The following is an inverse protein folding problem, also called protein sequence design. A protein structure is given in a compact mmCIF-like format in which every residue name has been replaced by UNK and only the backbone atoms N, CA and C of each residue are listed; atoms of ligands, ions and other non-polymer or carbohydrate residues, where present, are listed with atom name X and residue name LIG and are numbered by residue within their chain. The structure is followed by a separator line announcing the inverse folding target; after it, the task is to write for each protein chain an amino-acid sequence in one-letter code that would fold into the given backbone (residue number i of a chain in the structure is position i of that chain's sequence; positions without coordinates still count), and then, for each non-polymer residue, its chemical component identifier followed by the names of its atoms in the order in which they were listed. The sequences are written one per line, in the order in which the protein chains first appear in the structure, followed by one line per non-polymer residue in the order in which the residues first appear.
data_IF_912437229834
#
_entry.id   IF_912437229834
#
_cell.length_a   1.000
_cell.length_b   1.000
_cell.length_c   1.000
_cell.angle_alpha   90.00
_cell.angle_beta   90.00
_cell.angle_gamma   90.00
#
_symmetry.space_group_name_H-M   'P 1'
#
loop_
_entity.id
_entity.type
_entity.pdbx_description
1 polymer ?
#
# COMPACT_ATOMS: atom_id res chain seq x y z
N UNK A 1 -15.54 -14.58 3.11
CA UNK A 1 -15.30 -13.51 2.16
C UNK A 1 -15.26 -12.04 2.94
N UNK A 2 -13.85 -11.03 2.67
CA UNK A 2 -13.66 -10.11 2.97
C UNK A 2 -14.05 -8.57 2.24
N UNK A 3 -15.76 -8.49 3.33
CA UNK A 3 -16.28 -7.23 2.69
C UNK A 3 -15.11 -6.16 3.25
N UNK A 4 -15.29 -4.73 2.37
CA UNK A 4 -14.47 -3.86 3.23
C UNK A 4 -15.03 -3.11 4.64
N UNK A 5 -14.17 -2.69 4.79
CA UNK A 5 -14.08 -2.25 6.62
C UNK A 5 -13.72 -0.73 6.96
N UNK A 6 -14.30 0.15 7.13
CA UNK A 6 -13.86 1.89 7.45
C UNK A 6 -12.17 1.85 8.47
N UNK A 7 -11.30 1.84 7.97
CA UNK A 7 -10.29 2.32 8.96
C UNK A 7 -9.71 3.52 9.30
N UNK A 8 -10.69 4.92 8.80
CA UNK A 8 -10.69 6.13 9.66
C UNK A 8 -10.87 6.49 10.58
N UNK A 9 -11.72 6.06 11.30
CA UNK A 9 -12.54 5.99 12.70
C UNK A 9 -11.06 5.56 13.36
N UNK A 10 -10.59 4.26 13.19
CA UNK A 10 -9.22 4.09 14.17
C UNK A 10 -8.18 4.61 13.31
N UNK A 11 -7.81 4.85 13.00
CA UNK A 11 -6.62 5.78 12.53
C UNK A 11 -6.27 7.32 12.82
N UNK A 12 -7.83 8.04 12.42
CA UNK A 12 -8.15 9.04 13.60
C UNK A 12 -7.30 9.09 14.78
N UNK A 13 -8.38 7.72 15.29
CA UNK A 13 -7.91 8.02 17.26
C UNK A 13 -6.25 8.01 17.38
N UNK A 14 -5.70 6.91 16.05
CA UNK A 14 -4.04 6.46 16.68
C UNK A 14 -3.40 7.72 16.06
N UNK A 15 -3.76 8.70 15.49
CA UNK A 15 -3.04 9.41 15.14
C UNK A 15 -3.40 11.15 15.88
N UNK A 16 -4.65 11.30 16.54
CA UNK A 16 -4.65 12.11 17.49
C UNK A 16 -4.40 11.37 18.97
N UNK A 17 -3.97 9.92 19.21
CA UNK A 17 -3.02 9.65 20.50
C UNK A 17 -1.36 10.28 20.01
N UNK A 18 -0.79 10.24 19.26
CA UNK A 18 0.64 10.95 19.11
C UNK A 18 0.71 12.23 18.98
N UNK A 19 -0.07 12.76 19.97
CA UNK A 19 0.14 14.31 19.83
C UNK A 19 0.92 15.13 19.01
N UNK A 20 0.80 15.06 17.77
CA UNK A 20 0.85 15.62 16.71
C UNK A 20 -0.02 15.84 15.73
N UNK A 21 -0.11 17.18 14.93
CA UNK A 21 -1.01 17.15 14.00
C UNK A 21 -1.20 16.36 12.90
N UNK A 22 -2.36 15.46 12.23
CA UNK A 22 -2.51 14.71 11.24
C UNK A 22 -1.68 15.23 9.90
N UNK A 23 -1.10 16.46 9.81
CA UNK A 23 -1.04 16.74 8.54
C UNK A 23 0.54 16.69 8.68
N UNK A 24 0.71 16.22 9.84
CA UNK A 24 2.47 16.30 10.20
C UNK A 24 3.09 14.33 10.22
N UNK A 25 1.76 13.42 9.22
CA UNK A 25 1.81 12.44 9.43
C UNK A 25 1.35 12.01 8.01
N UNK A 26 0.25 12.65 7.59
CA UNK A 26 -0.55 12.22 6.01
C UNK A 26 -0.53 13.93 5.71
N UNK A 27 -0.02 13.92 4.85
CA UNK A 27 0.47 14.71 4.06
C UNK A 27 1.08 14.86 2.14
N UNK A 28 1.21 13.55 2.07
CA UNK A 28 1.26 13.20 0.97
C UNK A 28 0.53 13.74 -0.26
N UNK A 29 0.50 14.21 -1.64
CA UNK A 29 -0.45 14.93 -2.60
C UNK A 29 -0.83 13.54 -3.20
N UNK A 30 -2.09 13.67 -3.57
CA UNK A 30 -2.96 12.56 -4.55
C UNK A 30 -2.36 12.53 -5.99
N UNK A 31 -2.14 13.80 -6.52
CA UNK A 31 -1.29 13.99 -8.09
C UNK A 31 0.06 13.03 -8.16
N UNK A 32 0.70 13.28 -6.84
CA UNK A 32 2.04 12.24 -6.63
C UNK A 32 1.99 10.80 -6.14
N UNK A 33 1.15 10.54 -6.22
CA UNK A 33 0.52 8.82 -5.87
C UNK A 33 1.42 7.71 -6.90
N UNK A 34 1.56 6.99 -6.17
CA UNK A 34 2.73 5.71 -6.34
C UNK A 34 1.64 5.01 -7.23
N UNK A 35 1.63 4.73 -9.03
CA UNK A 35 0.59 4.27 -9.63
C UNK A 35 0.24 2.50 -8.98
N UNK A 36 1.04 1.92 -7.98
CA UNK A 36 0.69 0.61 -7.81
C UNK A 36 0.06 0.80 -6.09
N UNK A 37 -0.43 1.93 -5.67
CA UNK A 37 -1.02 1.73 -4.47
C UNK A 37 -2.58 0.96 -4.83
N UNK A 38 -2.87 0.14 -4.01
CA UNK A 38 -4.25 -0.74 -4.22
C UNK A 38 -5.42 0.96 -4.01
N UNK A 39 -6.31 0.56 -4.57
CA UNK A 39 -7.10 1.93 -4.31
C UNK A 39 -7.60 1.13 -2.85
N UNK A 40 -8.31 2.27 -2.23
CA UNK A 40 -8.49 2.53 -0.77
C UNK A 40 -8.13 3.78 -0.13
N UNK A 41 -8.09 4.21 1.20
CA UNK A 41 -8.27 4.96 2.04
C UNK A 41 -6.75 5.85 2.09
N UNK A 42 -5.91 5.13 2.24
CA UNK A 42 -4.48 4.92 2.68
C UNK A 42 -3.75 5.16 1.02
N UNK A 43 -2.78 5.83 0.82
CA UNK A 43 -2.10 5.53 0.02
C UNK A 43 -0.62 6.22 0.00
N UNK A 44 0.26 6.17 -0.85
CA UNK A 44 1.90 6.83 -0.84
C UNK A 44 2.10 7.40 -2.06
N UNK A 45 2.15 8.68 -1.88
CA UNK A 45 3.19 9.25 -3.30
C UNK A 45 4.57 9.39 -2.91
N UNK A 46 5.30 10.79 -3.35
CA UNK A 46 6.94 10.51 -2.93
C UNK A 46 7.16 10.48 -1.68
N UNK A 47 7.41 9.60 -0.89
CA UNK A 47 7.63 9.21 0.52
C UNK A 47 9.45 8.96 0.61
N UNK A 48 10.46 9.12 1.45
CA UNK A 48 11.44 8.90 1.51
C UNK A 48 11.83 7.49 1.36
N UNK A 49 13.39 7.32 1.14
CA UNK A 49 13.97 5.85 0.39
C UNK A 49 14.30 4.69 1.55
N UNK A 50 14.02 5.10 2.59
CA UNK A 50 14.45 4.16 3.78
C UNK A 50 13.73 3.14 4.21
N UNK A 51 12.51 2.83 3.20
CA UNK A 51 11.27 1.86 2.81
C UNK A 51 11.67 1.29 4.55
N UNK A 52 11.50 2.16 5.29
CA UNK A 52 11.10 1.33 7.06
C UNK A 52 9.65 1.61 7.33
N UNK A 53 8.77 1.98 6.66
CA UNK A 53 7.55 1.42 7.19
C UNK A 53 6.92 -0.09 6.68
N UNK A 54 7.40 -0.56 5.94
CA UNK A 54 7.55 -2.57 5.69
C UNK A 54 8.00 -2.88 7.30
N UNK A 55 8.77 -2.62 7.64
CA UNK A 55 9.09 -2.93 9.19
C UNK A 55 7.49 -2.75 9.91
N UNK A 56 7.18 -2.05 10.38
CA UNK A 56 5.81 -1.87 11.10
C UNK A 56 4.87 -3.03 10.14
N UNK A 57 4.59 -2.20 8.92
CA UNK A 57 3.36 -2.71 8.05
C UNK A 57 3.58 -3.80 7.14
N UNK A 58 4.01 -4.88 7.51
CA UNK A 58 4.99 -5.79 5.99
C UNK A 58 3.75 -6.38 5.10
N UNK A 59 2.55 -6.90 5.73
CA UNK A 59 1.74 -6.69 5.17
C UNK A 59 0.71 -6.30 4.03
N UNK A 60 1.17 -5.16 4.44
CA UNK A 60 0.10 -3.85 3.63
C UNK A 60 1.13 -2.70 2.79
N UNK A 61 2.88 -2.49 3.05
CA UNK A 61 3.72 -1.64 2.73
C UNK A 61 4.61 -2.52 2.01
N UNK A 62 4.80 -1.92 0.36
CA UNK A 62 5.86 -2.34 -0.21
C UNK A 62 6.28 -1.55 -0.51
N UNK A 63 7.50 -1.37 -1.14
CA UNK A 63 8.42 -0.05 -2.17
C UNK A 63 8.90 -0.65 -3.20
N UNK A 64 9.28 0.52 -4.13
CA UNK A 64 10.24 0.54 -5.28
C UNK A 64 11.24 0.81 -4.64
N UNK A 65 12.52 0.42 -5.66
CA UNK A 65 13.91 1.35 -5.46
C UNK A 65 14.08 0.47 -6.82
N UNK A 66 14.15 1.05 -7.69
CA UNK A 66 13.68 1.23 -9.27
C UNK A 66 15.18 0.55 -9.94
N UNK A 67 15.18 -0.84 -10.08
CA UNK A 67 16.94 -1.13 -10.78
C UNK A 67 17.65 -0.11 -10.99
N UNK A 68 18.18 0.62 -10.24
CA UNK A 68 19.41 1.75 -10.89
C UNK A 68 19.18 2.64 -10.23
N UNK A 69 20.07 3.91 -10.77
CA UNK A 69 20.44 5.36 -10.19
C UNK A 69 19.00 6.16 -9.76
N UNK A 70 17.96 5.39 -9.32
CA UNK A 70 16.32 6.36 -9.14
C UNK A 70 16.24 6.48 -7.64
N UNK A 71 14.90 7.18 -7.27
CA UNK A 71 14.81 7.24 -5.96
C UNK A 71 13.76 6.24 -5.85
N UNK A 72 13.98 5.22 -4.99
CA UNK A 72 12.61 4.61 -4.62
C UNK A 72 11.53 5.22 -3.75
N UNK A 73 10.43 4.89 -3.65
CA UNK A 73 8.90 5.28 -3.10
C UNK A 73 8.36 4.28 -2.41
N UNK A 74 7.76 4.21 -1.06
CA UNK A 74 7.15 3.13 -0.71
C UNK A 74 5.53 3.30 -0.91
N UNK A 75 5.06 2.41 -0.91
CA UNK A 75 3.52 2.13 -1.33
C UNK A 75 2.41 1.35 -0.74
N UNK A 76 1.06 1.72 -0.61
CA UNK A 76 0.20 0.74 -0.17
C UNK A 76 -0.37 -0.33 -1.10
N UNK A 77 0.22 -1.66 -0.89
CA UNK A 77 0.06 -2.46 -2.12
C UNK A 77 -1.49 -3.42 -1.13
N UNK A 78 -2.05 -3.58 0.25
CA UNK A 78 -2.80 -3.81 1.19
C UNK A 78 -3.91 -2.67 1.96
N UNK A 79 -5.30 -2.64 1.07
CA UNK A 79 -5.61 -1.65 2.73
C UNK A 79 -5.78 -2.58 3.99
N UNK A 80 -5.85 -1.89 5.06
CA UNK A 80 -6.01 -3.06 6.06
C UNK A 80 -8.06 -2.77 6.33
N UNK A 81 -7.92 -3.97 6.81
CA UNK A 81 -9.73 -4.64 7.19
C UNK A 81 -9.71 -4.81 8.77
N UNK A 82 -9.12 -4.39 9.29
CA UNK A 82 -9.41 -4.48 10.78
C UNK A 82 -8.30 -3.43 11.62
N UNK A 83 -8.79 -3.47 12.91
CA UNK A 83 -8.15 -2.47 14.07
C UNK A 83 -6.46 -2.71 14.04
N UNK A 84 -6.23 -3.72 14.06
CA UNK A 84 -4.55 -4.21 14.31
C UNK A 84 -3.74 -3.92 13.15
N UNK A 85 -4.09 -4.19 11.86
CA UNK A 85 -3.95 -3.70 11.02
C UNK A 85 -3.87 -2.41 10.63
N UNK A 86 -5.10 -1.17 10.69
CA UNK A 86 -5.17 -0.57 10.66
C UNK A 86 -3.69 0.03 11.85
N UNK A 87 -3.05 -0.35 12.82
CA UNK A 87 -2.26 0.34 13.83
C UNK A 87 -0.78 -0.05 13.47
N UNK A 88 -0.56 -1.22 12.77
CA UNK A 88 0.33 -1.17 11.53
C UNK A 88 0.75 -0.58 10.72
N UNK A 89 -0.37 0.07 9.81
CA UNK A 89 -0.11 0.86 8.55
C UNK A 89 -0.03 2.46 9.16
N UNK A 90 -1.00 2.70 10.09
CA UNK A 90 -0.43 4.12 11.08
C UNK A 90 1.04 4.03 11.60
N UNK A 91 1.82 2.68 12.24
CA UNK A 91 3.00 2.89 12.56
C UNK A 91 3.90 2.88 12.02
N UNK A 92 3.80 2.11 10.51
CA UNK A 92 4.69 2.72 9.02
C UNK A 92 4.57 3.99 9.00
N UNK A 93 3.86 4.56 8.09
CA UNK A 93 3.28 5.96 8.31
C UNK A 93 4.43 7.02 8.74
N UNK A 94 3.76 7.03 10.44
CA UNK A 94 3.97 8.23 10.40
C UNK A 94 5.89 8.24 11.40
N UNK A 95 6.90 7.05 10.60
CA UNK A 95 8.16 7.22 10.65
C UNK A 95 8.70 7.85 9.23
N UNK A 96 8.36 7.93 8.40
CA UNK A 96 8.63 8.34 7.10
C UNK A 96 8.56 10.04 7.07
N UNK A 97 9.95 10.75 6.61
CA UNK A 97 10.68 11.64 7.15
C UNK A 97 9.46 12.60 6.03
N UNK A 98 9.38 12.76 4.68
CA UNK A 98 9.14 13.52 3.86
C UNK A 98 7.40 13.48 4.03
N UNK A 99 6.73 12.76 4.81
CA UNK A 99 5.04 12.54 4.91
C UNK A 99 4.87 12.42 4.05
N UNK A 100 5.01 11.59 3.02
CA UNK A 100 4.24 11.16 1.25
C UNK A 100 3.47 10.12 1.64
N UNK A 101 3.00 9.96 2.68
CA UNK A 101 2.02 9.15 2.97
C UNK A 101 0.71 10.02 3.21
N UNK A 102 -0.44 9.68 2.97
CA UNK A 102 -1.96 10.03 2.94
C UNK A 102 -3.19 9.35 3.52
N UNK A 103 -4.43 9.58 3.76
CA UNK A 103 -5.75 9.00 4.06
C UNK A 103 -7.15 9.37 3.30
N UNK A 104 -6.85 10.59 2.57
CA UNK A 104 -7.40 10.84 2.06
C UNK A 104 -8.67 10.38 0.90
N UNK A 105 -7.88 8.97 0.70
CA UNK A 105 -8.32 7.95 -0.76
C UNK A 105 -9.66 7.71 -0.57
N UNK A 106 -10.36 8.05 0.06
CA UNK A 106 -11.90 7.81 0.26
C UNK A 106 -12.52 9.13 -0.75
N UNK A 107 -12.36 10.21 -0.42
CA UNK A 107 -12.57 11.28 -1.10
C UNK A 107 -11.74 11.73 -3.16
N UNK A 108 -11.08 10.98 -2.83
CA UNK A 108 -10.24 10.93 -4.33
C UNK A 108 -10.63 9.83 -5.44
N UNK A 109 -10.46 8.09 -4.52
CA UNK A 109 -10.97 7.70 -5.83
C UNK A 109 -12.67 7.55 -6.24
N UNK A 110 -12.45 6.90 -7.23
CA UNK A 110 -13.90 7.05 -8.28
C UNK A 110 -13.85 5.88 -8.69
N UNK A 111 -15.06 5.16 -8.81
CA UNK A 111 -15.89 3.85 -9.14
C UNK A 111 -15.18 3.88 -10.48
N UNK A 112 -15.10 4.94 -11.24
CA UNK A 112 -14.75 4.66 -12.87
C UNK A 112 -12.66 4.57 -12.78
N UNK A 113 -12.24 5.12 -11.76
CA UNK A 113 -10.64 5.25 -11.56
C UNK A 113 -10.51 3.74 -10.95
N UNK A 114 -11.15 3.04 -10.06
CA UNK A 114 -10.77 2.16 -8.95
C UNK A 114 -11.09 0.96 -10.29
N UNK A 115 -12.03 0.83 -11.53
CA UNK A 115 -11.94 0.13 -12.32
C UNK A 115 -10.83 0.15 -13.22
N UNK A 116 -10.45 1.17 -13.68
CA UNK A 116 -9.26 1.14 -14.51
C UNK A 116 -8.10 0.45 -13.73
N UNK A 117 -7.93 0.96 -12.90
CA UNK A 117 -6.83 0.37 -11.89
C UNK A 117 -6.71 -1.13 -11.61
N UNK A 118 -8.03 -1.66 -11.59
CA UNK A 118 -8.59 -3.17 -11.71
C UNK A 118 -7.94 -3.85 -13.22
N UNK A 119 -8.29 -3.08 -14.49
CA UNK A 119 -8.00 -3.50 -15.42
C UNK A 119 -6.88 -3.56 -15.91
N UNK A 120 -5.79 -2.36 -15.14
CA UNK A 120 -4.19 -2.29 -15.60
C UNK A 120 -3.74 -3.27 -14.54
N UNK A 121 -4.40 -3.93 -13.52
CA UNK A 121 -3.70 -4.54 -12.75
C UNK A 121 -2.16 -5.75 -12.73
N UNK A 122 -2.81 -6.14 -14.19
CA UNK A 122 -1.99 -7.23 -15.16
C UNK A 122 -0.39 -6.50 -15.15
N UNK A 123 -0.20 -4.83 -15.31
CA UNK A 123 0.99 -4.50 -15.57
C UNK A 123 1.70 -4.42 -13.89
N UNK A 124 0.84 -4.00 -13.14
CA UNK A 124 1.37 -4.09 -11.56
C UNK A 124 1.81 -5.76 -11.15
N UNK A 125 1.15 -6.52 -11.63
CA UNK A 125 1.55 -8.29 -10.93
C UNK A 125 3.06 -8.11 -12.25
N UNK A 126 3.16 -7.74 -13.05
CA UNK A 126 4.27 -8.17 -13.89
C UNK A 126 5.56 -7.49 -13.25
N UNK A 127 5.14 -6.25 -12.82
CA UNK A 127 6.14 -5.13 -11.97
C UNK A 127 6.60 -6.10 -10.64
N UNK A 128 5.56 -6.72 -10.38
CA UNK A 128 5.69 -7.08 -8.70
C UNK A 128 6.65 -8.29 -8.99
N UNK A 129 6.35 -9.04 -10.00
CA UNK A 129 7.34 -10.44 -9.99
C UNK A 129 8.25 -10.26 -10.78
N UNK A 130 8.99 -9.33 -11.06
CA UNK A 130 10.40 -9.00 -11.90
C UNK A 130 11.22 -8.70 -10.87
N UNK A 131 10.38 -7.69 -10.09
CA UNK A 131 11.03 -6.94 -8.65
C UNK A 131 11.40 -7.73 -7.74
N UNK A 132 10.35 -8.83 -7.59
CA UNK A 132 10.60 -10.15 -6.47
C UNK A 132 11.98 -10.98 -6.48
N UNK A 133 11.76 -11.41 -8.05
CA UNK A 133 12.86 -12.08 -8.58
C UNK A 133 14.10 -11.59 -8.71
N UNK A 134 14.06 -10.81 -8.83
CA UNK A 134 15.54 -9.72 -8.90
C UNK A 134 16.14 -9.87 -7.07
N UNK A 135 14.83 -8.89 -6.75
CA UNK A 135 15.07 -9.05 -5.00
C UNK A 135 15.97 -10.16 -4.19
N UNK A 136 14.96 -11.54 -4.73
CA UNK A 136 15.26 -12.68 -4.05
C UNK A 136 16.21 -13.72 -4.54
N UNK A 137 16.81 -12.85 -5.78
CA UNK A 137 18.13 -13.60 -6.14
C UNK A 137 19.76 -13.85 -5.24
N UNK A 138 20.18 -14.61 -4.40
CA UNK A 138 21.70 -14.08 -3.81
C UNK A 138 22.47 -13.49 -4.44
N UNK A 139 22.57 -13.88 -5.42
CA UNK A 139 23.13 -13.43 -6.47
C UNK A 139 22.83 -11.50 -7.27
N UNK A 140 22.03 -11.06 -6.53
CA UNK A 140 20.84 -9.40 -6.93
C UNK A 140 23.07 -9.06 -6.85
N UNK A 141 22.73 -8.39 -8.28
CA UNK A 141 23.78 -6.82 -8.12
C UNK A 141 23.51 -5.74 -7.58
N UNK A 142 25.29 -5.49 -6.87
CA UNK A 142 25.24 -4.94 -6.03
C UNK A 142 25.23 -3.63 -6.87
N UNK A 143 23.90 -2.78 -6.63
CA UNK A 143 23.31 -1.44 -6.87
C UNK A 143 23.49 -0.92 -5.98
N UNK A 144 24.19 0.39 -5.72
CA UNK A 144 23.80 1.24 -4.55
C UNK A 144 24.97 1.38 -3.22
N UNK A 145 24.73 2.22 -2.10
CA UNK A 145 25.17 2.09 -0.83
C UNK A 145 24.89 0.83 -0.07
N UNK A 146 23.63 0.21 -0.27
CA UNK A 146 23.43 -0.67 0.32
C UNK A 146 23.73 -2.30 -0.38
N UNK A 147 24.90 -2.31 -0.75
CA UNK A 147 24.85 -3.44 -1.89
C UNK A 147 26.16 -4.67 -0.92
N UNK A 148 25.84 -4.47 0.39
CA UNK A 148 26.65 -5.46 1.83
C UNK A 148 25.60 -7.05 1.53
N UNK A 149 26.06 -7.77 2.24
CA UNK A 149 25.55 -9.23 2.25
C UNK A 149 24.85 -8.86 3.77
N UNK A 150 25.08 -8.01 4.65
CA UNK A 150 24.23 -7.28 5.32
C UNK A 150 22.80 -7.34 5.20
N UNK A 151 22.49 -6.52 3.93
CA UNK A 151 21.23 -6.03 3.58
C UNK A 151 20.33 -6.92 2.83
N UNK A 152 21.19 -8.84 2.50
CA UNK A 152 20.46 -9.42 2.09
C UNK A 152 19.05 -10.16 2.29
N UNK A 153 18.77 -10.21 3.66
CA UNK A 153 17.79 -10.56 4.36
C UNK A 153 16.75 -9.42 4.70
N UNK A 154 16.69 -8.17 4.14
CA UNK A 154 16.18 -7.25 3.59
C UNK A 154 15.69 -7.11 2.04
N UNK A 155 16.12 -6.99 1.75
CA UNK A 155 16.01 -7.69 0.05
C UNK A 155 15.02 -8.82 -0.09
N UNK A 156 15.82 -9.66 0.42
CA UNK A 156 14.69 -11.16 0.36
C UNK A 156 13.20 -11.04 1.01
N UNK A 157 13.30 -9.94 2.21
CA UNK A 157 12.04 -9.70 2.91
C UNK A 157 10.97 -8.71 1.77
N UNK A 158 11.76 -7.75 1.42
CA UNK A 158 11.03 -7.10 0.08
C UNK A 158 10.49 -7.85 -0.96
N UNK A 159 11.23 -8.92 -1.05
CA UNK A 159 11.16 -9.52 -2.50
C UNK A 159 9.63 -10.84 -1.82
N UNK A 160 9.47 -11.12 -0.76
CA UNK A 160 8.58 -11.70 -0.29
C UNK A 160 7.45 -10.97 -0.61
N UNK A 161 7.08 -9.64 0.02
CA UNK A 161 5.95 -8.63 0.21
C UNK A 161 5.99 -8.10 -1.56
N UNK A 162 6.42 -8.57 -2.87
CA UNK A 162 6.16 -8.20 -3.83
C UNK A 162 5.75 -9.61 -3.90
N UNK A 163 5.82 -10.77 -3.73
CA UNK A 163 4.81 -11.61 -3.77
C UNK A 163 4.12 -12.14 -3.16
N UNK A 164 3.97 -11.66 -1.96
CA UNK A 164 2.69 -11.12 -1.34
C UNK A 164 1.82 -10.39 -2.21
N UNK A 165 2.10 -9.18 -2.47
CA UNK A 165 1.31 -8.75 -4.10
C UNK A 165 0.60 -8.97 -5.16
N UNK A 166 1.68 -9.86 -5.60
CA UNK A 166 1.81 -10.47 -6.76
C UNK A 166 0.50 -11.55 -6.58
N UNK A 167 0.33 -12.11 -5.78
CA UNK A 167 -0.84 -13.30 -5.01
C UNK A 167 -2.33 -12.72 -4.79
N UNK A 168 -2.22 -11.58 -4.15
CA UNK A 168 -2.85 -10.73 -3.65
C UNK A 168 -3.85 -10.26 -4.72
N UNK A 169 -2.95 -9.20 -6.08
CA UNK A 169 -3.52 -9.30 -7.13
C UNK A 169 -4.51 -10.59 -8.03
N UNK A 170 -4.03 -11.31 -7.37
CA UNK A 170 -4.77 -12.85 -7.94
C UNK A 170 -5.79 -13.55 -7.58
N UNK A 171 -5.91 -13.26 -5.91
CA UNK A 171 -6.89 -13.93 -5.47
C UNK A 171 -7.05 -12.60 -3.90
N UNK A 172 -8.10 -12.67 -3.54
CA UNK A 172 -8.53 -11.57 -2.69
C UNK A 172 -9.07 -9.79 -2.61
N UNK A 173 -7.87 -9.64 -3.80
CA UNK A 173 -8.04 -8.22 -4.12
C UNK A 173 -9.51 -8.16 -4.64
N UNK A 174 -9.99 -8.76 -5.47
CA UNK A 174 -11.34 -8.56 -6.18
C UNK A 174 -12.25 -8.38 -4.95
N UNK A 175 -12.41 -9.29 -4.15
CA UNK A 175 -13.31 -9.26 -3.06
C UNK A 175 -13.19 -7.81 -2.15
N UNK A 176 -12.13 -7.27 -2.04
CA UNK A 176 -11.97 -6.25 -1.90
C UNK A 176 -12.10 -5.08 -2.23
N UNK A 177 -11.97 -4.81 -3.53
CA UNK A 177 -12.34 -3.69 -3.93
C UNK A 177 -13.71 -3.45 -4.45
N UNK A 178 -14.17 -4.81 -4.44
CA UNK A 178 -15.90 -4.67 -5.33
C UNK A 178 -16.84 -3.89 -3.69
N UNK A 179 -15.98 -4.57 -1.87
CA UNK A 179 -16.63 -3.93 -1.15
C UNK A 179 -16.27 -2.61 -1.26
N UNK A 180 -15.48 -1.92 -1.77
CA UNK A 180 -14.32 -0.26 -1.99
C UNK A 180 -15.48 0.68 -2.72
N UNK A 181 -15.73 -0.48 -3.55
CA UNK A 181 -16.69 0.44 -4.68
C UNK A 181 -17.98 0.67 -4.25
N UNK A 182 -18.35 -0.55 -3.33
CA UNK A 182 -19.71 0.15 -2.38
C UNK A 182 -19.70 0.70 -1.69
N UNK A 183 -18.99 1.18 -0.50
CA UNK A 183 -18.28 2.35 0.00
C UNK A 183 -18.38 3.37 -0.63
N UNK A 184 -17.72 3.88 -1.80
CA UNK A 184 -17.67 4.64 -2.55
C UNK A 184 -19.21 5.14 -2.94
N UNK A 185 -19.74 4.47 -3.04
CA UNK A 185 -21.09 4.91 -3.07
C UNK A 185 -22.15 5.20 -2.37
N UNK A 186 -22.39 4.17 -1.07
CA UNK A 186 -23.21 4.00 -0.13
C UNK A 186 -22.88 4.50 1.25
N UNK A 187 -21.11 4.89 1.35
CA UNK A 187 -20.77 5.55 1.86
C UNK A 187 -20.98 4.73 3.52
N UNK A 188 -21.52 3.64 3.50
CA UNK A 188 -21.18 2.55 4.57
C UNK A 188 -20.63 1.40 4.29
N UNK A 189 -20.20 0.40 5.41
CA UNK A 189 -20.15 -0.70 4.75
C UNK A 189 -20.98 -1.72 4.50
N UNK A 190 -21.08 -2.80 3.57
CA UNK A 190 -21.75 -4.15 2.80
C UNK A 190 -22.23 -4.78 4.07
N UNK A 191 -23.36 -4.99 3.91
CA UNK A 191 -24.17 -5.95 5.22
C UNK A 191 -23.80 -7.09 3.84
N UNK A 192 -24.20 -8.36 4.96
CA UNK A 192 -24.16 -9.89 4.73
C UNK A 192 -25.36 -10.08 3.97
N UNK A 193 -25.03 -10.69 2.55
CA UNK A 193 -25.83 -10.83 1.52
C UNK A 193 -26.14 -9.73 0.37
N UNK A 194 -25.59 -8.75 0.74
CA UNK A 194 -25.82 -7.28 -0.38
C UNK A 194 -25.22 -7.67 -1.40
N UNK A 195 -25.62 -7.51 -2.32
CA UNK A 195 -24.98 -7.19 -4.19
C UNK A 195 -24.20 -6.19 -4.43
N UNK A 196 -22.63 -6.69 -3.73
CA UNK A 196 -21.41 -5.50 -4.80
C UNK A 196 -21.76 -5.44 -6.30
N UNK A 197 -21.03 -4.13 -6.68
CA UNK A 197 -20.92 -4.11 -7.95
C UNK A 197 -19.40 -4.93 -8.22
N UNK A 198 -19.66 -4.94 -9.85
CA UNK A 198 -19.21 -5.83 -9.89
C UNK A 198 -17.43 -5.38 -10.28
N UNK A 199 -16.58 -5.06 -10.70
CA UNK A 199 -15.18 -4.69 -11.30
C UNK A 199 -15.09 -4.87 -12.82
#
# INVERSE_FOLDING_TARGET
MISYWDPLPTARRLVEGLGRPAGEVFAGRWEQRNWRNVPGPFYAGETDSLAIGRLDAPEHICYDDDLGDGFGFEFIYRQPVNVRQTEAVVNGCRLELYSGYNWDGDDRWTAGTVREWWRDRGRVREWALAIAADWGADTHPHWGYNAGSRFLGHYHDAARGHRDFAAYLDDGLEAYLRGYLFWLDQRREPRAGEALPRL
#
